data_IF_179014910099
#
_entry.id   IF_179014910099
#
_cell.length_a   1.000
_cell.length_b   1.000
_cell.length_c   1.000
_cell.angle_alpha   90.00
_cell.angle_beta   90.00
_cell.angle_gamma   90.00
#
_symmetry.space_group_name_H-M   'P 1'
#
loop_
_entity.id
_entity.type
_entity.pdbx_description
1 polymer ?
#
# COMPACT_ATOMS: atom_id res chain seq x y z
N UNK A 1 -37.58 -7.22 -11.84
CA UNK A 1 -36.27 -6.65 -11.29
C UNK A 1 -35.46 -8.20 -11.02
N UNK A 2 -34.79 -7.94 -11.62
CA UNK A 2 -33.70 -9.04 -11.38
C UNK A 2 -32.57 -8.29 -10.60
N UNK A 3 -31.55 -9.35 -9.42
CA UNK A 3 -30.54 -9.09 -8.74
C UNK A 3 -29.44 -9.80 -9.18
N UNK A 4 -28.59 -9.52 -9.81
CA UNK A 4 -27.23 -10.21 -9.85
C UNK A 4 -26.04 -9.89 -8.73
N UNK A 5 -25.41 -10.67 -8.64
CA UNK A 5 -24.17 -11.37 -7.29
C UNK A 5 -23.09 -11.69 -8.06
N UNK A 6 -21.95 -11.06 -7.83
CA UNK A 6 -20.87 -11.08 -8.42
C UNK A 6 -20.18 -11.07 -7.46
N UNK A 7 -19.32 -12.53 -6.65
CA UNK A 7 -18.36 -12.62 -5.58
C UNK A 7 -17.09 -11.96 -6.17
N UNK A 8 -16.57 -10.93 -5.62
CA UNK A 8 -14.92 -10.75 -5.75
C UNK A 8 -13.86 -11.96 -5.47
N UNK A 9 -13.06 -11.91 -6.47
CA UNK A 9 -11.71 -12.70 -6.10
C UNK A 9 -10.55 -11.82 -6.28
N UNK A 10 -9.07 -12.25 -5.49
CA UNK A 10 -8.17 -11.68 -6.09
C UNK A 10 -7.78 -10.18 -5.28
N UNK A 11 -9.10 -10.36 -4.20
CA UNK A 11 -8.70 -8.98 -2.82
C UNK A 11 -8.38 -9.73 -1.79
N UNK A 12 -7.99 -9.05 -0.83
CA UNK A 12 -8.36 -8.91 0.84
C UNK A 12 -8.98 -9.11 1.38
N UNK A 13 -9.46 -10.48 1.95
CA UNK A 13 -10.86 -10.23 2.81
C UNK A 13 -12.41 -11.03 1.89
N UNK A 14 -13.67 -10.90 2.15
CA UNK A 14 -14.49 -11.38 1.13
C UNK A 14 -15.29 -10.29 1.10
N UNK A 15 -16.02 -9.74 -0.61
CA UNK A 15 -16.89 -8.76 -0.56
C UNK A 15 -17.30 -9.71 -2.22
N UNK A 16 -18.82 -8.60 -2.56
CA UNK A 16 -19.48 -9.16 -3.97
C UNK A 16 -19.38 -7.69 -4.33
N UNK A 17 -20.11 -7.53 -5.38
CA UNK A 17 -21.11 -6.51 -6.48
C UNK A 17 -22.31 -7.04 -6.76
N UNK A 18 -23.76 -6.38 -6.06
CA UNK A 18 -24.60 -6.55 -6.21
C UNK A 18 -25.09 -5.40 -6.99
N UNK A 19 -25.72 -5.99 -8.18
CA UNK A 19 -26.85 -5.14 -8.96
C UNK A 19 -27.74 -5.57 -9.22
N UNK A 20 -28.83 -4.24 -9.40
CA UNK A 20 -30.01 -4.41 -9.74
C UNK A 20 -30.66 -3.92 -10.94
N UNK A 21 -31.21 -5.12 -11.76
CA UNK A 21 -31.42 -4.57 -12.83
C UNK A 21 -32.96 -4.26 -13.03
N UNK A 22 -33.66 -3.91 -13.81
CA UNK A 22 -35.09 -3.37 -14.46
C UNK A 22 -35.20 -3.37 -15.92
N UNK A 23 -35.70 -3.91 -16.60
CA UNK A 23 -36.00 -3.88 -17.77
C UNK A 23 -35.02 -2.95 -19.25
N UNK A 24 -33.38 -4.03 -18.41
CA UNK A 24 -31.88 -3.53 -19.05
C UNK A 24 -31.30 -2.52 -18.67
N UNK A 25 -32.17 -1.50 -17.53
CA UNK A 25 -31.36 -0.59 -16.94
C UNK A 25 -31.27 -0.97 -15.58
N UNK A 26 -29.61 -0.46 -15.11
CA UNK A 26 -29.57 -0.44 -13.70
C UNK A 26 -29.65 0.07 -12.71
N UNK A 27 -30.50 0.12 -12.05
CA UNK A 27 -31.00 0.47 -11.10
C UNK A 27 -29.84 1.05 -9.79
N UNK A 28 -29.37 -0.14 -9.28
CA UNK A 28 -28.39 0.38 -8.39
C UNK A 28 -27.16 -0.88 -8.69
N UNK A 29 -25.94 -0.28 -7.88
CA UNK A 29 -25.14 -1.28 -8.34
C UNK A 29 -24.01 -0.93 -6.55
N UNK A 30 -23.89 -1.81 -6.13
CA UNK A 30 -23.51 -1.65 -4.62
C UNK A 30 -21.96 -2.65 -4.55
N UNK A 31 -21.31 -2.42 -3.78
CA UNK A 31 -20.12 -3.03 -3.36
C UNK A 31 -20.11 -3.55 -1.72
N UNK A 32 -20.18 -4.53 -1.22
CA UNK A 32 -20.76 -5.25 -0.80
C UNK A 32 -19.55 -5.93 -0.24
N UNK A 33 -18.42 -5.08 1.38
CA UNK A 33 -17.82 -5.87 2.11
C UNK A 33 -18.58 -7.01 3.14
N UNK A 34 -18.39 -8.14 3.49
CA UNK A 34 -18.79 -9.12 4.17
C UNK A 34 -18.56 -9.04 5.58
N UNK A 35 -17.33 -8.75 5.45
CA UNK A 35 -16.35 -9.64 6.66
C UNK A 35 -16.68 -8.44 7.86
N UNK A 36 -16.76 -9.29 9.36
CA UNK A 36 -16.91 -8.38 10.24
C UNK A 36 -15.93 -7.47 10.58
N UNK A 37 -16.63 -5.74 10.92
CA UNK A 37 -15.94 -5.04 11.57
C UNK A 37 -16.19 -4.97 13.16
N UNK A 38 -15.16 -4.29 13.93
CA UNK A 38 -15.22 -4.37 15.10
C UNK A 38 -14.37 -5.10 16.12
N UNK A 39 -13.26 -4.68 15.13
CA UNK A 39 -11.78 -5.04 16.49
C UNK A 39 -11.93 -4.17 17.29
N UNK A 40 -11.48 -3.09 17.24
CA UNK A 40 -11.62 -1.81 18.43
C UNK A 40 -12.56 -2.63 19.62
N UNK A 41 -13.71 -3.37 19.86
CA UNK A 41 -14.51 -4.31 20.78
C UNK A 41 -13.52 -5.04 21.05
N UNK A 42 -12.81 -5.33 20.33
CA UNK A 42 -11.79 -6.70 20.11
C UNK A 42 -10.71 -6.54 21.65
N UNK A 43 -10.36 -5.16 21.58
CA UNK A 43 -8.98 -4.53 22.17
C UNK A 43 -9.42 -4.01 23.50
N UNK A 44 -10.91 -3.88 23.08
CA UNK A 44 -11.17 -2.31 24.12
C UNK A 44 -10.92 -3.20 26.20
N UNK A 45 -10.20 -2.57 26.43
CA UNK A 45 -9.52 -2.85 28.22
C UNK A 45 -8.58 -3.40 28.01
N UNK A 46 -7.85 -3.74 26.65
CA UNK A 46 -6.61 -4.67 26.73
C UNK A 46 -4.97 -3.67 26.79
N UNK A 47 -4.45 -4.68 27.60
CA UNK A 47 -3.19 -3.08 27.88
C UNK A 47 -2.54 -2.90 26.33
N UNK A 48 -2.17 -1.46 26.80
CA UNK A 48 -1.78 -0.56 26.03
C UNK A 48 -0.44 -1.39 24.87
N UNK A 49 0.07 -1.97 25.64
CA UNK A 49 1.75 -2.78 25.16
C UNK A 49 1.69 -3.82 24.23
N UNK A 50 0.25 -4.51 24.19
CA UNK A 50 -0.13 -5.03 23.61
C UNK A 50 -0.35 -5.04 21.35
N UNK A 51 -0.92 -3.88 21.77
CA UNK A 51 -2.01 -3.16 20.80
C UNK A 51 -0.50 -3.72 19.40
N UNK A 52 0.76 -3.47 19.55
CA UNK A 52 1.53 -3.69 18.30
C UNK A 52 1.76 -5.09 17.76
N UNK A 53 1.31 -6.11 18.88
CA UNK A 53 1.33 -7.28 18.56
C UNK A 53 0.08 -8.02 18.06
N UNK A 54 -0.92 -7.20 18.97
CA UNK A 54 -2.91 -8.01 18.40
C UNK A 54 -3.33 -7.43 17.35
N UNK A 55 -3.25 -5.87 17.02
CA UNK A 55 -3.69 -5.62 15.97
C UNK A 55 -3.12 -5.92 14.21
N UNK A 56 -1.71 -6.20 14.16
CA UNK A 56 -1.15 -6.59 12.75
C UNK A 56 -2.05 -8.06 12.67
N UNK A 57 -2.96 -8.68 13.58
CA UNK A 57 -3.97 -9.86 13.43
C UNK A 57 -4.78 -9.72 12.28
N UNK A 58 -5.18 -8.42 12.40
CA UNK A 58 -6.50 -7.34 11.86
C UNK A 58 -5.95 -8.30 9.95
N UNK A 59 -5.11 -8.02 9.61
CA UNK A 59 -5.03 -8.38 8.29
C UNK A 59 -3.18 -8.72 8.00
N UNK A 60 -3.49 -9.94 7.39
CA UNK A 60 -2.47 -10.96 6.66
C UNK A 60 -1.59 -10.01 5.95
N UNK A 61 -2.26 -9.62 4.90
CA UNK A 61 -1.18 -8.88 3.86
C UNK A 61 -0.88 -7.57 4.47
N UNK A 62 -1.09 -6.45 5.11
CA UNK A 62 -0.70 -5.41 5.90
C UNK A 62 -0.52 -5.33 7.09
N UNK A 63 0.06 -6.50 7.73
CA UNK A 63 0.42 -6.34 9.14
C UNK A 63 1.65 -5.78 9.63
N UNK A 64 2.36 -5.10 8.61
CA UNK A 64 3.39 -4.45 8.99
C UNK A 64 3.19 -2.94 9.24
N UNK A 65 1.73 -2.46 8.47
CA UNK A 65 1.14 -1.33 8.48
C UNK A 65 0.61 -0.76 9.98
N UNK A 66 -0.53 -2.22 9.97
CA UNK A 66 -0.99 -1.97 11.44
C UNK A 66 0.44 -1.78 12.66
N UNK A 67 1.36 -2.92 12.62
CA UNK A 67 2.88 -2.85 13.16
C UNK A 67 2.82 -1.47 13.65
N UNK A 68 3.48 -0.68 12.69
CA UNK A 68 4.27 0.65 12.87
C UNK A 68 3.11 1.81 13.12
N UNK A 69 1.41 1.65 13.05
CA UNK A 69 1.10 2.05 13.39
C UNK A 69 0.47 2.37 14.47
N UNK A 70 0.22 0.67 15.27
CA UNK A 70 0.05 0.87 16.83
C UNK A 70 1.79 1.79 17.85
N UNK A 71 2.64 1.02 17.04
CA UNK A 71 3.66 1.57 17.77
C UNK A 71 3.80 3.50 18.10
N UNK A 72 3.52 3.66 16.80
CA UNK A 72 3.48 5.37 16.62
C UNK A 72 1.94 5.97 17.47
N UNK A 73 1.05 5.09 17.80
CA UNK A 73 -0.16 5.73 18.49
C UNK A 73 0.47 5.65 20.23
N UNK A 74 1.09 4.81 20.30
CA UNK A 74 1.78 4.46 21.87
C UNK A 74 2.74 5.83 22.13
N UNK A 75 3.58 6.08 21.19
CA UNK A 75 4.72 7.34 20.94
C UNK A 75 4.27 8.41 21.27
N UNK A 76 3.19 8.68 20.33
CA UNK A 76 2.48 10.28 20.42
C UNK A 76 1.39 10.19 22.09
N UNK A 77 0.88 8.98 21.78
CA UNK A 77 0.09 8.81 23.51
C UNK A 77 1.15 8.99 25.18
N UNK A 78 2.91 8.52 24.68
CA UNK A 78 3.82 8.70 25.72
C UNK A 78 4.51 9.36 25.40
N UNK A 79 4.54 10.65 24.47
CA UNK A 79 5.23 11.51 23.88
C UNK A 79 7.10 11.16 23.31
N UNK A 80 6.89 10.25 23.36
CA UNK A 80 8.34 9.48 23.00
C UNK A 80 8.55 9.58 21.50
N UNK A 81 9.65 10.23 20.77
CA UNK A 81 10.61 10.52 19.90
C UNK A 81 11.40 8.98 20.19
N UNK A 82 10.93 8.18 19.21
CA UNK A 82 12.31 7.11 18.46
C UNK A 82 13.45 7.83 17.83
N UNK A 83 14.76 6.89 18.06
CA UNK A 83 15.64 7.35 17.43
C UNK A 83 16.14 7.37 15.79
N UNK A 84 16.88 8.28 15.43
CA UNK A 84 16.80 8.31 14.00
C UNK A 84 17.38 6.30 13.12
N UNK A 85 17.84 5.97 14.04
CA UNK A 85 18.18 4.39 13.28
C UNK A 85 16.71 3.38 13.31
N UNK A 86 16.23 3.85 14.67
CA UNK A 86 14.38 2.69 14.69
C UNK A 86 13.94 3.58 13.12
N UNK A 87 14.17 4.78 13.13
CA UNK A 87 13.07 5.64 12.30
C UNK A 87 13.28 4.87 11.06
N UNK A 88 14.66 4.90 10.06
CA UNK A 88 15.12 3.96 9.05
C UNK A 88 14.72 2.74 8.95
N UNK A 89 14.95 2.09 10.21
CA UNK A 89 14.65 0.35 10.00
C UNK A 89 12.38 0.40 9.63
N UNK A 90 12.39 1.33 10.28
CA UNK A 90 10.90 1.25 10.28
C UNK A 90 10.40 1.50 9.21
N UNK A 91 11.48 2.82 8.40
CA UNK A 91 10.57 2.85 6.67
C UNK A 91 11.39 1.94 5.55
N UNK A 92 12.45 1.62 6.31
CA UNK A 92 13.11 -0.39 5.41
C UNK A 92 11.62 -1.20 6.04
N UNK A 93 10.69 -1.54 6.61
CA UNK A 93 9.77 -2.04 6.68
C UNK A 93 8.71 -1.84 6.08
N UNK A 94 8.09 -0.68 5.92
CA UNK A 94 7.04 -0.10 5.25
C UNK A 94 7.59 -0.24 3.51
N UNK A 95 8.77 0.09 3.46
CA UNK A 95 9.55 -0.32 1.84
C UNK A 95 8.81 -1.40 1.39
N UNK A 96 9.52 -2.52 2.54
CA UNK A 96 9.28 -3.76 2.86
C UNK A 96 7.76 -4.70 2.06
N UNK A 97 6.72 -4.15 3.08
CA UNK A 97 5.35 -4.11 2.68
C UNK A 97 5.55 -3.85 1.40
N UNK A 98 5.02 -2.83 1.16
CA UNK A 98 5.16 -1.82 -0.16
C UNK A 98 5.43 -2.62 -1.36
N UNK A 99 6.91 -3.20 -1.27
CA UNK A 99 7.48 -3.57 -2.73
C UNK A 99 6.55 -4.87 -2.51
N UNK A 100 6.54 -6.01 -1.61
CA UNK A 100 5.92 -6.88 -1.19
C UNK A 100 4.09 -6.81 -2.10
N UNK A 101 3.20 -5.77 -1.40
CA UNK A 101 1.64 -5.78 -1.68
C UNK A 101 2.03 -5.08 -3.15
N UNK A 102 2.95 -4.27 -4.11
CA UNK A 102 2.69 -3.39 -5.01
C UNK A 102 3.22 -4.85 -6.59
N UNK A 103 3.99 -6.29 -6.11
CA UNK A 103 4.30 -6.51 -6.56
C UNK A 103 3.09 -7.66 -6.75
N UNK A 104 2.70 -8.34 -5.92
CA UNK A 104 1.13 -9.21 -5.47
C UNK A 104 0.27 -8.44 -6.52
N UNK A 105 0.16 -7.19 -6.05
CA UNK A 105 -1.14 -6.61 -6.85
C UNK A 105 -0.93 -6.57 -8.55
N UNK A 106 0.46 -6.38 -8.68
CA UNK A 106 0.14 -6.06 -10.42
C UNK A 106 0.49 -7.42 -10.80
N UNK A 107 1.13 -7.91 -10.92
CA UNK A 107 1.86 -9.37 -11.14
C UNK A 107 1.00 -10.58 -10.77
N UNK A 108 0.27 -11.00 -9.63
CA UNK A 108 -0.03 -12.22 -9.26
C UNK A 108 -1.37 -11.95 -9.54
N UNK A 109 -2.46 -10.43 -9.18
CA UNK A 109 -3.76 -9.95 -9.32
C UNK A 109 -4.02 -9.81 -10.28
N UNK A 110 -3.79 -8.93 -11.14
CA UNK A 110 -3.82 -7.90 -12.30
C UNK A 110 -3.44 -8.25 -13.75
N UNK A 111 -2.04 -8.64 -13.24
CA UNK A 111 -1.43 -8.88 -14.91
C UNK A 111 -2.26 -10.35 -15.82
N UNK A 112 -2.59 -11.55 -14.42
CA UNK A 112 -3.22 -12.70 -15.25
C UNK A 112 -4.61 -11.71 -15.81
N UNK A 113 -5.54 -11.42 -15.53
CA UNK A 113 -6.38 -10.34 -16.87
C UNK A 113 -6.33 -9.84 -17.92
N UNK A 114 -5.11 -9.03 -18.01
CA UNK A 114 -4.50 -8.79 -18.77
C UNK A 114 -4.16 -9.70 -20.06
N UNK A 115 -3.58 -10.45 -19.81
CA UNK A 115 -3.22 -11.87 -20.31
C UNK A 115 -4.05 -12.59 -20.86
N UNK A 116 -5.32 -12.66 -20.05
CA UNK A 116 -6.42 -13.27 -20.37
C UNK A 116 -6.01 -14.92 -19.58
N UNK A 117 -5.58 -14.94 -18.32
CA UNK A 117 -4.91 -16.26 -18.23
C UNK A 117 -5.27 -16.36 -16.82
N UNK A 118 -5.84 -17.54 -16.26
CA UNK A 118 -7.06 -17.95 -15.09
C UNK A 118 -5.98 -17.34 -13.62
N UNK A 119 -4.63 -17.88 -13.48
CA UNK A 119 -3.98 -17.38 -12.75
C UNK A 119 -2.06 -17.22 -13.25
N UNK A 120 -1.15 -16.50 -12.88
CA UNK A 120 0.15 -16.72 -12.95
C UNK A 120 0.53 -17.71 -12.80
N UNK A 121 0.10 -18.78 -11.43
CA UNK A 121 0.72 -19.91 -11.06
C UNK A 121 0.51 -21.20 -12.63
N UNK A 122 -0.81 -20.79 -12.99
CA UNK A 122 -0.63 -22.15 -14.18
C UNK A 122 0.10 -21.73 -15.15
N UNK A 123 0.66 -20.82 -15.42
CA UNK A 123 1.98 -20.36 -16.58
C UNK A 123 3.18 -21.06 -15.59
N UNK A 124 3.69 -21.01 -14.49
CA UNK A 124 4.64 -21.55 -13.83
C UNK A 124 4.33 -22.93 -14.02
N UNK A 125 3.09 -23.63 -13.95
CA UNK A 125 3.09 -25.17 -13.78
C UNK A 125 3.76 -26.13 -15.00
N UNK A 126 3.14 -25.28 -15.81
CA UNK A 126 3.36 -26.05 -17.41
C UNK A 126 4.79 -25.69 -17.72
N UNK A 127 5.79 -25.57 -17.42
CA UNK A 127 7.14 -25.55 -17.45
C UNK A 127 7.58 -26.92 -18.58
N UNK A 128 7.11 -27.37 -19.20
CA UNK A 128 7.34 -28.53 -19.76
C UNK A 128 6.94 -28.21 -21.17
N UNK A 129 6.66 -27.23 -21.80
CA UNK A 129 5.75 -26.56 -23.08
C UNK A 129 7.27 -26.34 -24.15
N UNK A 130 6.71 -26.92 -25.25
CA UNK A 130 7.65 -26.76 -26.71
C UNK A 130 6.69 -25.03 -27.14
N UNK A 131 6.04 -24.13 -27.19
CA UNK A 131 5.43 -23.14 -27.41
C UNK A 131 6.19 -22.11 -26.30
N UNK A 132 6.88 -21.16 -27.62
CA UNK A 132 7.81 -20.02 -27.25
C UNK A 132 6.50 -19.36 -26.61
N UNK A 133 5.37 -19.00 -26.46
CA UNK A 133 4.58 -17.97 -25.67
C UNK A 133 4.66 -18.55 -24.53
N UNK A 134 4.01 -19.99 -24.29
CA UNK A 134 4.00 -20.54 -22.78
C UNK A 134 5.44 -19.71 -22.03
N UNK A 135 6.41 -20.36 -23.06
CA UNK A 135 7.67 -20.23 -22.11
C UNK A 135 7.70 -18.70 -21.59
N UNK A 136 7.78 -17.95 -22.61
CA UNK A 136 8.02 -16.27 -22.12
C UNK A 136 7.05 -16.14 -21.26
N UNK A 137 5.72 -16.69 -21.19
CA UNK A 137 4.89 -16.57 -19.54
C UNK A 137 5.32 -17.12 -18.52
N UNK A 138 6.12 -18.28 -18.65
CA UNK A 138 6.10 -18.61 -17.85
C UNK A 138 7.90 -18.09 -16.74
N UNK A 139 8.90 -17.41 -17.55
CA UNK A 139 9.56 -16.80 -17.35
C UNK A 139 9.25 -15.00 -16.72
N UNK A 140 7.74 -14.84 -17.35
CA UNK A 140 7.40 -13.64 -16.73
C UNK A 140 6.70 -13.80 -15.62
N UNK A 141 6.39 -15.29 -15.08
CA UNK A 141 5.61 -15.45 -13.90
C UNK A 141 6.63 -15.29 -12.69
N UNK A 142 8.28 -16.31 -13.28
CA UNK A 142 8.99 -16.75 -12.47
C UNK A 142 9.98 -15.76 -11.69
N UNK A 143 10.12 -14.69 -12.74
CA UNK A 143 10.49 -13.13 -12.44
C UNK A 143 9.99 -12.19 -11.57
N UNK A 144 8.16 -12.55 -11.76
CA UNK A 144 7.37 -11.26 -10.65
C UNK A 144 6.93 -11.79 -9.62
N UNK A 145 7.52 -13.60 -9.56
CA UNK A 145 7.87 -14.05 -8.01
C UNK A 145 8.78 -13.84 -7.11
N UNK A 146 10.24 -13.91 -8.13
CA UNK A 146 11.03 -13.42 -7.69
C UNK A 146 11.41 -12.08 -7.00
N UNK A 147 10.78 -10.36 -7.72
CA UNK A 147 10.95 -9.42 -7.07
C UNK A 147 9.56 -9.80 -5.90
N UNK A 148 8.58 -10.36 -5.90
CA UNK A 148 7.88 -10.23 -4.48
C UNK A 148 8.35 -10.90 -3.70
N UNK A 149 9.44 -12.03 -3.72
CA UNK A 149 10.27 -12.90 -2.60
C UNK A 149 11.25 -11.16 -2.17
N UNK A 150 11.78 -10.55 -3.04
CA UNK A 150 13.02 -10.35 -2.54
C UNK A 150 12.30 -8.89 -1.36
N UNK A 151 10.61 -8.31 -1.47
CA UNK A 151 9.70 -7.43 -0.91
C UNK A 151 9.28 -8.68 0.35
N UNK A 152 9.21 -9.79 0.65
CA UNK A 152 9.21 -10.55 1.97
C UNK A 152 10.84 -10.49 2.71
N UNK A 153 11.60 -10.50 1.71
CA UNK A 153 12.73 -10.95 2.64
C UNK A 153 13.13 -9.37 3.29
N UNK A 154 13.10 -8.84 2.51
CA UNK A 154 12.99 -7.12 3.34
C UNK A 154 12.24 -6.53 4.47
N UNK A 155 11.03 -7.11 4.29
CA UNK A 155 10.23 -7.17 5.50
C UNK A 155 10.51 -8.26 6.51
N UNK A 156 11.41 -9.48 6.29
CA UNK A 156 12.02 -10.66 7.32
C UNK A 156 13.02 -9.87 8.48
N UNK A 157 13.68 -9.04 6.98
CA UNK A 157 15.22 -8.29 7.77
C UNK A 157 14.96 -6.84 8.56
N UNK A 158 13.88 -6.58 8.34
CA UNK A 158 13.97 -5.01 8.88
C UNK A 158 12.92 -5.57 10.30
N UNK A 159 11.52 -6.24 10.08
CA UNK A 159 10.76 -6.92 10.60
C UNK A 159 10.91 -7.82 12.08
N UNK A 160 11.98 -8.43 11.81
CA UNK A 160 12.30 -9.80 12.25
C UNK A 160 11.62 -11.52 11.46
N UNK A 161 10.45 -11.09 11.15
CA UNK A 161 9.99 -11.81 10.72
C UNK A 161 9.06 -11.12 9.30
N UNK A 162 8.22 -12.28 8.35
CA UNK A 162 7.70 -11.62 7.53
C UNK A 162 5.96 -11.10 7.44
N UNK A 163 5.34 -12.12 8.34
CA UNK A 163 3.65 -12.17 8.88
C UNK A 163 3.69 -11.56 10.46
N UNK A 164 3.44 -10.35 10.64
CA UNK A 164 3.13 -10.02 11.75
C UNK A 164 4.20 -9.79 12.33
N UNK A 165 5.47 -8.19 11.75
CA UNK A 165 6.51 -8.31 12.56
C UNK A 165 6.58 -7.96 13.77
N UNK A 166 7.48 -7.72 14.35
CA UNK A 166 8.06 -8.02 15.89
C UNK A 166 9.18 -6.80 16.16
N UNK A 167 9.48 -6.35 15.45
CA UNK A 167 11.03 -5.71 16.10
C UNK A 167 10.71 -3.87 15.95
N UNK A 168 9.55 -3.45 15.66
CA UNK A 168 9.45 -1.78 16.00
C UNK A 168 8.42 -2.31 17.76
N UNK A 169 9.31 -1.31 18.23
CA UNK A 169 8.99 -1.68 19.41
C UNK A 169 8.72 -0.03 20.11
N UNK A 170 7.82 0.35 21.02
CA UNK A 170 7.61 1.64 21.79
C UNK A 170 9.13 2.29 22.22
N UNK A 171 8.95 3.49 21.25
CA UNK A 171 10.81 3.66 21.66
C UNK A 171 11.64 3.81 20.51
N UNK A 172 11.08 2.66 19.66
CA UNK A 172 12.20 2.42 18.85
C UNK A 172 12.13 0.70 18.20
N UNK A 173 13.26 0.51 17.93
CA UNK A 173 13.50 -1.13 17.75
C UNK A 173 14.23 -2.27 18.42
N UNK A 174 13.96 -3.39 18.01
CA UNK A 174 14.65 -4.08 19.11
C UNK A 174 16.15 -4.59 19.04
N UNK A 175 16.12 -3.85 17.32
CA UNK A 175 18.13 -4.07 17.47
C UNK A 175 18.28 -3.28 16.01
N UNK A 176 19.45 -3.11 15.66
CA UNK A 176 19.74 -2.46 14.34
C UNK A 176 19.91 -4.01 13.16
N UNK A 177 20.39 -3.89 11.96
CA UNK A 177 20.46 -4.62 11.16
C UNK A 177 22.08 -4.74 10.94
N UNK A 178 22.93 -6.09 11.24
CA UNK A 178 24.18 -6.32 11.24
C UNK A 178 24.51 -5.61 9.59
N UNK A 179 25.77 -5.39 9.41
CA UNK A 179 26.30 -4.69 8.03
C UNK A 179 26.39 -5.67 7.33
N UNK A 180 26.32 -7.42 7.36
CA UNK A 180 26.62 -7.90 6.54
C UNK A 180 25.16 -8.39 6.05
N UNK A 181 24.44 -8.62 6.44
CA UNK A 181 22.59 -8.83 6.49
C UNK A 181 22.30 -7.77 5.34
N UNK A 182 22.54 -6.35 5.50
CA UNK A 182 22.40 -5.44 5.00
C UNK A 182 22.67 -5.36 3.65
N UNK A 183 23.99 -5.60 3.37
CA UNK A 183 25.24 -5.92 2.45
C UNK A 183 24.52 -6.70 1.35
N UNK A 184 23.77 -8.35 1.69
CA UNK A 184 22.98 -9.12 1.57
C UNK A 184 21.71 -8.72 1.03
N UNK A 185 21.46 -8.23 1.49
CA UNK A 185 19.90 -7.36 1.11
C UNK A 185 19.80 -6.21 0.07
N UNK A 186 20.70 -5.35 0.23
CA UNK A 186 20.59 -4.92 -0.72
C UNK A 186 21.73 -5.42 -2.29
N UNK A 187 22.37 -6.34 -2.04
CA UNK A 187 22.50 -7.08 -3.41
C UNK A 187 21.29 -7.60 -3.82
N UNK A 188 20.20 -8.13 -3.01
CA UNK A 188 19.25 -8.74 -3.81
C UNK A 188 18.65 -8.16 -4.36
N UNK A 189 18.12 -6.86 -3.68
CA UNK A 189 17.14 -5.77 -4.10
C UNK A 189 17.65 -4.79 -5.75
N UNK A 190 19.64 -4.85 -5.77
CA UNK A 190 19.95 -4.60 -7.04
C UNK A 190 19.79 -5.11 -7.69
N UNK A 191 19.75 -6.99 -7.54
CA UNK A 191 19.18 -7.98 -8.82
C UNK A 191 18.02 -7.63 -8.96
N UNK A 192 17.06 -7.37 -8.36
CA UNK A 192 15.40 -7.40 -8.23
C UNK A 192 15.22 -5.57 -8.99
N UNK A 193 15.83 -5.12 -9.27
CA UNK A 193 15.59 -3.36 -9.70
C UNK A 193 15.43 -3.81 -11.35
N UNK A 194 16.29 -4.42 -11.86
CA UNK A 194 16.15 -4.45 -13.42
C UNK A 194 15.25 -4.95 -13.96
N UNK A 195 14.67 -6.42 -13.08
CA UNK A 195 13.62 -7.01 -13.32
C UNK A 195 12.30 -6.61 -12.72
N UNK A 196 12.18 -5.90 -12.16
CA UNK A 196 10.78 -4.87 -11.64
C UNK A 196 10.87 -4.05 -12.72
N UNK A 197 11.91 -3.74 -13.36
CA UNK A 197 11.69 -1.81 -14.41
C UNK A 197 11.47 -2.93 -15.33
N UNK A 198 11.66 -3.98 -16.24
CA UNK A 198 11.38 -5.05 -17.42
C UNK A 198 9.67 -5.51 -17.14
N UNK A 199 9.55 -5.81 -15.90
CA UNK A 199 8.27 -6.53 -15.75
C UNK A 199 7.25 -5.15 -15.72
N UNK A 200 7.65 -4.03 -15.37
CA UNK A 200 6.79 -2.66 -15.27
C UNK A 200 6.40 -2.52 -16.66
N UNK A 201 7.62 -2.41 -17.43
CA UNK A 201 7.78 -2.09 -18.97
C UNK A 201 6.56 -2.68 -19.78
N UNK A 202 6.93 -4.17 -19.34
CA UNK A 202 5.91 -4.63 -19.98
C UNK A 202 4.62 -4.95 -19.57
N UNK A 203 3.83 -4.73 -18.49
CA UNK A 203 2.79 -4.42 -17.39
C UNK A 203 2.46 -3.17 -18.35
N UNK A 204 2.98 -2.25 -18.25
CA UNK A 204 2.97 -0.95 -19.04
C UNK A 204 1.94 -1.29 -20.56
N UNK A 205 2.95 -1.94 -21.31
CA UNK A 205 2.74 -2.39 -22.96
C UNK A 205 1.60 -2.49 -22.81
N UNK A 206 0.73 -3.90 -21.95
CA UNK A 206 -0.04 -4.83 -22.37
C UNK A 206 -0.83 -3.64 -21.81
N UNK A 207 -1.10 -2.78 -20.97
CA UNK A 207 -2.23 -1.99 -20.29
C UNK A 207 -2.49 -1.34 -21.64
N UNK A 208 -1.64 -0.21 -22.21
CA UNK A 208 -1.77 0.52 -23.13
C UNK A 208 -2.68 0.05 -24.07
N UNK A 209 -2.19 -1.14 -24.84
CA UNK A 209 -3.36 -1.80 -25.15
C UNK A 209 -5.11 -2.23 -25.08
N UNK A 210 -5.46 -1.82 -23.93
CA UNK A 210 -6.86 -1.74 -23.56
C UNK A 210 -7.35 0.10 -24.65
N UNK A 211 -6.59 0.52 -25.36
CA UNK A 211 -6.43 2.03 -25.98
C UNK A 211 -7.55 2.92 -24.75
N UNK A 212 -8.67 3.62 -25.28
CA UNK A 212 -9.25 4.17 -24.56
C UNK A 212 -9.90 3.79 -23.32
N UNK A 213 -10.21 2.66 -22.84
CA UNK A 213 -10.53 2.46 -21.84
C UNK A 213 -9.38 2.56 -20.36
N UNK A 214 -8.31 2.63 -20.46
CA UNK A 214 -7.34 2.94 -19.89
C UNK A 214 -7.51 3.91 -19.30
N UNK A 215 -7.98 5.03 -20.19
CA UNK A 215 -7.63 6.65 -19.85
C UNK A 215 -8.93 6.72 -19.59
N UNK A 216 -10.18 6.35 -19.80
CA UNK A 216 -11.50 6.79 -19.10
C UNK A 216 -12.26 5.90 -18.58
N UNK A 217 -11.81 5.00 -17.90
CA UNK A 217 -12.68 4.23 -16.88
C UNK A 217 -13.20 4.79 -15.42
N UNK A 218 -14.05 5.07 -15.16
CA UNK A 218 -14.29 5.90 -13.77
C UNK A 218 -13.92 7.47 -14.41
N UNK A 219 -13.36 7.51 -15.08
CA UNK A 219 -12.76 9.40 -14.83
C UNK A 219 -14.11 9.99 -15.15
N UNK A 220 -15.00 10.02 -15.27
CA UNK A 220 -16.84 10.40 -15.08
C UNK A 220 -16.90 10.82 -13.28
N UNK A 221 -16.36 9.91 -12.66
CA UNK A 221 -16.73 10.13 -11.64
C UNK A 221 -15.15 10.87 -10.78
N UNK A 222 -15.19 12.25 -10.84
CA UNK A 222 -14.17 12.91 -10.31
C UNK A 222 -13.75 12.39 -8.70
N UNK A 223 -13.39 12.92 -7.71
CA UNK A 223 -12.93 12.70 -6.68
C UNK A 223 -11.92 13.06 -5.86
N UNK A 224 -12.07 13.78 -4.82
CA UNK A 224 -11.09 14.26 -4.42
C UNK A 224 -9.92 13.41 -3.86
N UNK A 225 -8.09 13.57 -3.80
CA UNK A 225 -7.48 12.33 -3.37
C UNK A 225 -6.83 12.40 -1.89
N UNK A 226 -6.82 11.37 -1.20
CA UNK A 226 -6.59 11.71 0.44
C UNK A 226 -4.99 10.53 0.63
N UNK A 227 -4.06 11.05 0.73
CA UNK A 227 -2.91 10.62 1.40
C UNK A 227 -2.28 11.06 2.71
N UNK A 228 -1.58 9.97 2.98
CA UNK A 228 -0.58 10.49 4.39
C UNK A 228 0.61 10.70 3.92
N UNK A 229 0.91 11.18 2.97
CA UNK A 229 2.23 11.75 1.79
C UNK A 229 2.09 12.99 1.59
N UNK A 230 2.46 14.18 2.71
CA UNK A 230 2.87 15.40 2.52
C UNK A 230 3.96 15.69 2.15
N UNK A 231 4.19 16.73 1.13
CA UNK A 231 5.12 17.58 0.56
C UNK A 231 5.39 16.77 -0.66
N UNK A 232 6.74 16.87 -1.30
CA UNK A 232 7.07 16.98 -2.66
C UNK A 232 7.55 15.38 -3.08
N UNK A 233 8.39 14.81 -2.02
CA UNK A 233 8.59 13.16 -2.23
C UNK A 233 7.59 12.56 -0.83
N UNK A 234 7.48 10.70 -1.13
CA UNK A 234 6.80 9.77 -0.92
C UNK A 234 7.46 9.62 0.56
N UNK A 235 6.49 10.05 1.36
CA UNK A 235 6.73 8.92 3.01
C UNK A 235 5.94 8.21 3.40
N UNK A 236 5.97 7.07 3.14
CA UNK A 236 5.44 6.05 3.63
C UNK A 236 5.09 5.62 5.53
N UNK A 237 6.05 6.47 5.91
CA UNK A 237 6.14 6.58 7.00
C UNK A 237 4.62 7.38 7.95
N UNK A 238 3.98 8.31 7.16
CA UNK A 238 3.02 9.57 7.41
C UNK A 238 3.38 10.19 8.58
N UNK A 239 2.77 11.19 8.02
CA UNK A 239 2.98 12.18 9.37
C UNK A 239 2.19 13.31 9.41
N UNK A 240 1.29 13.87 8.20
CA UNK A 240 0.21 13.90 8.02
C UNK A 240 -0.86 13.69 6.73
N UNK A 241 -2.31 13.70 7.16
CA UNK A 241 -3.49 13.63 6.17
C UNK A 241 -3.24 15.18 4.94
N UNK A 242 -3.10 14.20 3.72
CA UNK A 242 -3.43 15.43 2.57
C UNK A 242 -4.56 14.82 1.32
N UNK A 243 -5.38 16.34 1.42
CA UNK A 243 -6.36 16.22 0.61
C UNK A 243 -6.53 17.09 -0.57
N UNK A 244 -6.15 16.51 -2.12
CA UNK A 244 -5.49 17.05 -3.14
C UNK A 244 -7.32 17.05 -3.90
N UNK A 245 -7.99 17.99 -4.51
CA UNK A 245 -9.08 17.81 -5.36
C UNK A 245 -9.13 17.67 -6.57
N UNK A 246 -10.23 17.18 -7.09
CA UNK A 246 -10.47 16.48 -8.04
C UNK A 246 -10.03 17.64 -9.53
N UNK A 247 -9.72 19.04 -8.84
CA UNK A 247 -8.83 19.71 -10.05
C UNK A 247 -7.45 20.02 -10.04
N UNK A 248 -6.88 19.07 -8.60
CA UNK A 248 -5.54 19.82 -8.65
C UNK A 248 -4.77 20.60 -8.15
N UNK A 249 -6.12 21.18 -7.11
CA UNK A 249 -5.58 22.26 -6.26
C UNK A 249 -5.52 21.61 -4.87
N UNK A 250 -4.80 22.05 -4.08
CA UNK A 250 -4.08 21.72 -2.52
C UNK A 250 -5.78 22.07 -1.75
N UNK A 251 -6.52 20.92 -1.13
CA UNK A 251 -7.45 21.71 -0.28
C UNK A 251 -6.82 21.46 1.28
N UNK A 252 -6.49 20.77 1.64
CA UNK A 252 -6.33 20.40 3.00
C UNK A 252 -5.23 19.91 3.43
N UNK A 253 -4.28 20.07 4.25
CA UNK A 253 -3.56 19.30 5.36
C UNK A 253 -3.87 19.53 6.53
N UNK A 254 -3.82 18.64 7.56
CA UNK A 254 -4.24 17.88 8.99
C UNK A 254 -3.80 17.10 9.78
N UNK A 255 -3.46 16.99 10.64
CA UNK A 255 -2.58 15.93 11.20
C UNK A 255 -3.86 14.61 11.73
N UNK A 256 -3.04 13.66 11.80
CA UNK A 256 -4.18 12.33 12.05
C UNK A 256 -5.11 12.95 13.27
N UNK A 257 -4.98 13.29 14.33
CA UNK A 257 -5.66 14.17 15.49
C UNK A 257 -6.88 14.21 15.10
N UNK A 258 -6.26 15.18 14.06
CA UNK A 258 -8.05 16.34 13.78
C UNK A 258 -8.84 15.59 12.61
N UNK A 259 -8.42 14.02 11.72
CA UNK A 259 -9.43 13.27 10.98
C UNK A 259 -10.55 13.31 11.15
N UNK A 260 -11.54 13.16 12.40
CA UNK A 260 -12.84 13.28 12.59
C UNK A 260 -13.54 14.73 12.07
N UNK A 261 -12.58 16.01 12.52
CA UNK A 261 -12.95 17.18 11.60
C UNK A 261 -12.95 17.10 10.17
N UNK A 262 -12.23 16.51 9.53
CA UNK A 262 -12.13 17.09 7.96
C UNK A 262 -13.15 15.72 7.15
N UNK A 263 -12.61 14.78 7.19
CA UNK A 263 -13.43 13.32 7.23
C UNK A 263 -14.49 12.93 7.79
N UNK A 264 -15.75 12.65 7.27
CA UNK A 264 -16.75 11.97 7.63
C UNK A 264 -17.25 10.65 7.27
N UNK A 265 -17.78 9.90 8.25
CA UNK A 265 -17.45 8.48 7.78
C UNK A 265 -19.08 8.41 8.03
N UNK A 266 -19.83 7.09 7.31
CA UNK A 266 -20.97 6.94 6.85
C UNK A 266 -21.21 5.53 6.92
N UNK A 267 -21.65 4.51 8.19
CA UNK A 267 -21.82 3.49 7.73
C UNK A 267 -23.22 2.76 6.51
N UNK A 268 -23.03 1.90 6.11
CA UNK A 268 -23.59 1.60 4.76
C UNK A 268 -24.58 0.19 5.61
N UNK A 269 -25.92 -0.16 5.24
CA UNK A 269 -27.19 -1.06 5.63
C UNK A 269 -26.22 -2.40 5.08
N UNK A 270 -26.06 -2.62 3.53
CA UNK A 270 -25.79 -3.31 2.95
C UNK A 270 -24.02 -3.95 2.87
N UNK A 271 -22.95 -3.10 3.65
CA UNK A 271 -21.68 -3.36 3.64
C UNK A 271 -21.24 -3.20 4.87
N UNK A 272 -20.22 -4.21 5.73
CA UNK A 272 -19.26 -3.61 6.46
C UNK A 272 -18.43 -2.59 6.52
N UNK A 273 -18.26 -2.32 4.99
CA UNK A 273 -17.60 -1.11 4.90
C UNK A 273 -18.69 0.14 4.69
N UNK A 274 -17.76 1.15 5.05
CA UNK A 274 -19.04 2.65 5.07
C UNK A 274 -18.52 3.49 3.83
N UNK A 275 -18.53 4.81 3.67
CA UNK A 275 -18.51 5.41 3.08
C UNK A 275 -17.95 6.71 3.78
N UNK A 276 -16.26 6.95 3.30
CA UNK A 276 -15.38 8.09 3.57
C UNK A 276 -15.96 9.13 2.85
N UNK A 277 -16.29 10.66 2.97
CA UNK A 277 -16.00 11.51 2.36
C UNK A 277 -15.09 13.07 2.97
N UNK A 278 -14.97 14.07 2.18
CA UNK A 278 -14.38 15.31 2.36
C UNK A 278 -14.91 16.35 2.47
N UNK A 279 -15.39 16.87 3.31
CA UNK A 279 -16.58 18.31 2.62
C UNK A 279 -17.70 17.71 1.80
N UNK A 280 -18.49 16.65 1.97
CA UNK A 280 -19.14 16.13 1.27
C UNK A 280 -18.67 15.51 -0.20
N UNK A 281 -17.48 15.38 -0.64
CA UNK A 281 -17.19 14.91 -1.79
C UNK A 281 -16.20 13.68 -1.60
N UNK A 282 -16.81 12.84 -2.60
CA UNK A 282 -15.83 11.70 -2.71
C UNK A 282 -14.23 11.63 -2.44
N UNK A 283 -13.80 10.77 -1.40
CA UNK A 283 -12.11 10.76 -1.77
C UNK A 283 -11.94 8.94 -2.22
N UNK A 284 -10.70 9.03 -2.96
CA UNK A 284 -10.05 7.69 -3.33
C UNK A 284 -8.75 8.26 -2.32
N UNK A 285 -8.27 6.96 -2.09
CA UNK A 285 -6.90 6.89 -1.52
C UNK A 285 -6.22 5.84 -2.39
N UNK A 286 -5.30 5.38 -1.71
CA UNK A 286 -4.32 4.44 -2.85
C UNK A 286 -3.15 4.57 -3.49
N UNK A 287 -2.41 4.23 -4.20
CA UNK A 287 -1.60 4.65 -5.30
C UNK A 287 -1.91 5.78 -6.68
N UNK A 288 -3.02 5.64 -6.98
CA UNK A 288 -3.16 6.72 -7.77
C UNK A 288 -3.57 8.22 -7.51
N UNK A 289 -3.63 7.95 -5.67
CA UNK A 289 -3.78 9.32 -4.89
C UNK A 289 -2.64 9.99 -4.43
N UNK A 290 -1.53 8.92 -4.06
CA UNK A 290 0.06 9.68 -3.96
C UNK A 290 0.17 9.73 -5.30
N UNK A 291 0.47 9.48 -6.36
CA UNK A 291 1.08 9.82 -7.60
C UNK A 291 0.56 11.10 -7.86
N UNK A 292 -0.86 11.40 -8.17
CA UNK A 292 -1.53 12.65 -8.11
C UNK A 292 -0.97 13.74 -7.19
N UNK A 293 -1.00 13.44 -6.05
CA UNK A 293 -0.10 14.16 -4.69
C UNK A 293 1.34 14.63 -4.72
N UNK A 294 1.77 13.81 -5.66
CA UNK A 294 3.67 13.66 -5.71
C UNK A 294 3.76 14.48 -6.94
N UNK A 295 5.15 15.25 -6.70
CA UNK A 295 5.75 15.98 -8.00
C UNK A 295 7.12 15.06 -7.93
N UNK A 296 7.52 14.74 -7.41
CA UNK A 296 9.09 13.77 -7.56
C UNK A 296 8.72 12.52 -6.51
N UNK A 297 9.13 11.68 -7.12
CA UNK A 297 9.62 10.51 -6.49
C UNK A 297 10.71 10.34 -5.47
N UNK A 298 11.75 10.92 -5.74
CA UNK A 298 12.79 11.32 -4.86
C UNK A 298 13.91 9.84 -5.70
N UNK A 299 13.85 9.18 -6.20
CA UNK A 299 14.36 8.41 -6.83
C UNK A 299 14.68 7.98 -8.25
N UNK A 300 15.55 7.87 -9.17
CA UNK A 300 15.90 8.37 -10.18
C UNK A 300 14.78 7.59 -11.78
N UNK A 301 14.78 6.20 -11.23
CA UNK A 301 14.12 5.27 -12.14
C UNK A 301 12.53 5.81 -11.93
N UNK A 302 11.85 5.44 -10.46
CA UNK A 302 10.55 5.67 -10.29
C UNK A 302 9.87 7.42 -10.90
N UNK A 303 10.61 8.31 -10.65
CA UNK A 303 10.83 9.76 -11.54
C UNK A 303 10.33 9.69 -12.91
N UNK A 304 11.74 8.66 -14.11
CA UNK A 304 11.24 8.47 -15.06
C UNK A 304 9.63 7.89 -15.42
N UNK A 305 9.44 6.77 -14.35
CA UNK A 305 8.28 6.36 -14.68
C UNK A 305 6.88 7.31 -14.17
N UNK A 306 6.97 7.90 -13.38
CA UNK A 306 6.05 9.25 -12.58
C UNK A 306 6.33 10.20 -13.94
N UNK A 307 7.42 11.14 -14.51
CA UNK A 307 7.38 11.68 -15.55
C UNK A 307 6.15 11.05 -16.97
N UNK A 308 6.96 9.72 -17.50
CA UNK A 308 5.87 9.37 -18.39
C UNK A 308 4.66 8.97 -17.63
N UNK A 309 4.13 8.86 -16.81
CA UNK A 309 2.84 8.77 -16.67
C UNK A 309 1.84 10.03 -16.80
N UNK A 310 2.43 11.20 -16.32
CA UNK A 310 2.17 12.52 -16.03
C UNK A 310 2.15 12.88 -17.68
N UNK A 311 2.98 12.67 -18.40
CA UNK A 311 2.69 13.17 -19.70
C UNK A 311 1.41 12.34 -20.53
N UNK A 312 1.37 10.87 -20.13
CA UNK A 312 -0.01 10.32 -20.73
C UNK A 312 -1.19 10.48 -20.33
N UNK A 313 -1.05 10.76 -18.99
CA UNK A 313 -2.82 10.62 -18.25
C UNK A 313 -2.85 12.32 -17.29
N UNK A 314 -1.90 13.28 -17.95
CA UNK A 314 -1.98 14.15 -17.11
C UNK A 314 -1.93 14.14 -15.70
N UNK A 315 -2.36 15.35 -14.78
CA UNK A 315 -2.31 15.19 -13.39
C UNK A 315 -3.07 16.43 -13.14
N UNK A 316 -4.02 16.20 -12.29
CA UNK A 316 -4.43 14.47 -11.93
C UNK A 316 -4.81 13.47 -12.88
N UNK A 317 -4.63 12.46 -12.21
CA UNK A 317 -5.26 11.35 -13.06
C UNK A 317 -5.90 10.77 -12.71
N UNK A 318 -7.60 10.11 -13.24
CA UNK A 318 -8.88 9.85 -12.82
C UNK A 318 -9.38 8.61 -13.22
N UNK A 319 -8.21 8.21 -14.25
CA UNK A 319 -9.17 6.89 -14.65
C UNK A 319 -8.52 5.58 -13.25
N UNK A 320 -9.73 4.63 -13.17
CA UNK A 320 -9.61 3.58 -12.02
C UNK A 320 -8.18 2.78 -12.45
N UNK A 321 -8.26 2.51 -13.84
CA UNK A 321 -7.34 1.79 -14.46
C UNK A 321 -6.14 1.77 -14.36
N UNK A 322 -5.87 3.39 -14.25
CA UNK A 322 -4.25 3.65 -13.87
C UNK A 322 -4.00 3.63 -12.17
N UNK A 323 -4.45 2.94 -11.41
CA UNK A 323 -4.33 3.05 -10.45
C UNK A 323 -3.06 1.73 -10.04
N UNK A 324 -3.55 0.51 -11.55
CA UNK A 324 -2.01 -0.38 -11.60
C UNK A 324 -0.56 0.18 -11.86
N UNK A 325 -0.84 1.25 -12.90
CA UNK A 325 0.26 1.77 -13.67
C UNK A 325 0.88 2.47 -12.21
N UNK A 326 0.19 3.46 -11.50
CA UNK A 326 0.64 3.86 -10.05
C UNK A 326 1.39 3.09 -9.21
N UNK A 327 1.19 1.78 -9.01
CA UNK A 327 2.10 0.96 -7.90
C UNK A 327 2.88 0.03 -8.74
N UNK A 328 3.16 0.40 -10.03
CA UNK A 328 4.04 -0.17 -10.70
C UNK A 328 5.45 1.17 -10.26
N UNK A 329 5.22 2.70 -10.41
CA UNK A 329 5.61 3.43 -10.40
C UNK A 329 6.42 3.47 -8.73
N UNK A 330 5.53 2.96 -7.77
CA UNK A 330 5.51 2.89 -6.22
C UNK A 330 6.40 1.74 -5.82
N UNK A 331 6.41 0.47 -7.26
CA UNK A 331 7.30 -0.86 -6.38
C UNK A 331 8.41 -0.59 -7.01
N UNK A 332 8.64 0.42 -8.45
CA UNK A 332 10.19 0.80 -8.33
C UNK A 332 11.09 1.72 -7.47
N UNK A 333 10.36 2.62 -6.65
CA UNK A 333 10.55 3.46 -5.54
C UNK A 333 10.88 2.47 -4.83
N UNK A 334 9.83 1.43 -4.28
CA UNK A 334 10.44 1.00 -2.98
C UNK A 334 11.73 0.11 -2.80
N UNK A 335 11.94 -0.37 -4.15
CA UNK A 335 13.27 -0.65 -4.24
C UNK A 335 14.44 0.12 -4.20
N UNK A 336 14.32 0.78 -4.81
CA UNK A 336 15.53 2.12 -4.92
C UNK A 336 15.70 2.72 -3.94
N UNK A 337 14.69 3.03 -3.18
CA UNK A 337 14.75 3.78 -1.75
C UNK A 337 14.92 2.88 -0.95
N UNK A 338 14.74 1.59 -0.20
CA UNK A 338 15.43 0.59 0.31
C UNK A 338 17.09 0.30 -0.14
N UNK A 339 17.54 0.27 -1.42
CA UNK A 339 18.80 0.27 -1.53
C UNK A 339 19.45 1.12 -0.62
N UNK A 340 19.01 2.49 -1.34
CA UNK A 340 19.50 4.05 -0.45
C UNK A 340 19.84 3.61 0.92
N UNK A 341 18.82 3.22 1.90
CA UNK A 341 18.70 3.58 3.31
C UNK A 341 19.96 1.81 3.33
N UNK A 342 20.00 1.01 2.95
CA UNK A 342 20.55 -0.39 3.24
C UNK A 342 22.05 0.28 2.36
N UNK A 343 22.51 0.79 1.83
CA UNK A 343 23.67 1.25 1.68
C UNK A 343 24.14 2.40 3.44
N UNK A 344 23.63 3.06 4.22
CA UNK A 344 23.83 3.64 5.31
C UNK A 344 24.12 2.52 6.58
N UNK A 345 24.73 2.64 7.46
CA UNK A 345 25.10 2.06 8.34
C UNK A 345 23.75 1.87 9.38
N UNK A 346 23.23 0.65 9.35
CA UNK A 346 21.76 0.07 10.42
C UNK A 346 22.39 -0.59 11.51
N UNK A 347 23.47 -0.79 11.36
CA UNK A 347 24.27 -1.13 13.09
C UNK A 347 24.52 -0.67 14.20
N UNK A 348 24.87 0.66 13.66
CA UNK A 348 25.41 1.52 14.75
C UNK A 348 24.19 2.90 15.19
N UNK A 349 24.78 3.26 16.77
CA UNK A 349 23.18 3.87 17.21
C UNK A 349 22.44 3.45 17.93
N UNK A 350 21.93 4.26 18.98
CA UNK A 350 20.64 3.73 19.89
C UNK A 350 19.61 2.89 19.33
N UNK A 351 18.90 2.01 19.60
CA UNK A 351 17.75 1.36 18.20
C UNK A 351 17.06 1.80 19.28
N UNK A 352 16.84 1.91 20.44
CA UNK A 352 15.73 2.44 21.00
C UNK A 352 15.72 3.27 22.25
N UNK A 353 14.75 4.23 22.60
CA UNK A 353 15.06 5.30 23.91
C UNK A 353 14.13 4.51 25.12
N UNK A 354 14.31 4.68 26.30
CA UNK A 354 13.91 4.02 27.87
C UNK A 354 12.83 5.07 27.59
N UNK A 355 11.35 5.22 28.49
CA UNK A 355 10.35 5.31 28.14
C UNK A 355 9.77 4.84 29.42
N UNK A 356 8.25 5.66 30.50
CA UNK A 356 7.83 5.55 31.25
C UNK A 356 6.33 5.13 30.73
N UNK A 357 5.46 4.20 30.83
CA UNK A 357 3.94 4.21 30.31
C UNK A 357 3.46 5.56 31.04
N UNK A 358 2.22 6.33 30.83
CA UNK A 358 1.49 6.55 31.08
C UNK A 358 0.13 7.01 30.56
N UNK A 359 -0.74 7.68 31.27
CA UNK A 359 -1.62 7.72 30.75
C UNK A 359 -1.70 8.96 29.62
N UNK A 360 -2.87 9.03 28.59
CA UNK A 360 -2.99 9.77 27.23
C UNK A 360 -3.12 9.14 26.00
N UNK A 361 -3.97 9.68 25.30
CA UNK A 361 -3.75 10.05 23.66
C UNK A 361 -3.18 10.30 22.62
N UNK A 362 -2.85 8.72 21.58
CA UNK A 362 -2.01 8.80 21.03
C UNK A 362 -2.77 8.69 19.40
N UNK A 363 -2.40 9.19 18.67
CA UNK A 363 -2.52 8.44 17.20
C UNK A 363 -1.20 8.12 16.22
N UNK A 364 -1.28 7.22 15.80
CA UNK A 364 -0.21 6.39 14.72
C UNK A 364 -0.96 6.26 13.69
N UNK A 365 -0.25 7.70 12.32
CA UNK A 365 -0.49 7.51 10.74
C UNK A 365 0.32 6.48 10.28
N UNK A 366 0.57 6.07 9.11
CA UNK A 366 0.88 5.50 8.38
C UNK A 366 0.31 5.60 6.92
N UNK A 367 1.04 5.39 6.04
CA UNK A 367 0.69 5.08 4.08
C UNK A 367 0.74 3.72 3.90
N UNK A 368 0.11 3.37 4.81
CA UNK A 368 -0.44 1.78 3.61
C UNK A 368 -0.46 1.62 2.23
N UNK A 369 -0.24 0.74 1.87
CA UNK A 369 -0.07 0.29 0.26
C UNK A 369 -1.17 0.77 -0.39
N UNK A 370 -2.51 0.52 0.54
CA UNK A 370 -3.88 0.78 0.23
C UNK A 370 -4.55 1.68 0.91
N UNK A 371 -3.72 3.30 1.05
CA UNK A 371 -4.34 4.26 1.79
C UNK A 371 -3.61 4.88 3.03
N UNK A 372 -3.87 5.61 3.75
CA UNK A 372 -3.79 5.88 5.39
C UNK A 372 -4.31 5.39 6.19
N UNK A 373 -3.49 4.55 7.05
CA UNK A 373 -4.43 4.05 8.01
C UNK A 373 -3.76 4.66 9.39
N UNK A 374 -5.08 4.63 10.33
CA UNK A 374 -4.51 5.37 11.59
C UNK A 374 -5.21 4.53 12.63
N UNK A 375 -4.67 4.33 13.77
CA UNK A 375 -4.01 3.79 14.74
C UNK A 375 -4.99 4.99 15.77
N UNK A 376 -5.83 4.84 16.97
CA UNK A 376 -5.75 6.03 17.80
C UNK A 376 -5.91 5.24 18.97
N UNK A 377 -5.27 5.20 20.46
CA UNK A 377 -5.68 4.99 21.30
C UNK A 377 -6.14 5.70 22.48
N UNK A 378 -6.45 5.62 23.70
CA UNK A 378 -6.86 6.35 24.63
C UNK A 378 -6.81 5.31 26.17
#
# INVERSE_FOLDING_TARGET
MTRLIFPLSRIEGHARVAIEVQEGEVLSAEFQATELRGFEYLVQDAPADQMPVVTPRICGVCSTAHHVAAVKALEDAYEITPPPLALKIRELLMLGQLLQNQATSLFIFTMPDRLGVSSIFQLASDAVTTDKSEQQLTEVATRALQVRQAGTHLISTAGGQFIHPVKAVVGGVTGGIPAQQAAEMRAELEAALPIACELFDYYWEISIALGERLGTWGDDAPACYLSAIAGRQPNFYGNQLYVLSSSGDACSMFPARDFRKYLTYEATEYSYAGHTSFQGEVIRANSLARINVLHDMGTPCANRYLKRFNEAFGQPAHAILLFDLARGIELVYAIERAIEILSEPLDEGDPAVPYTPQDGEGFGLVEAPRGPLIHHYT
#
